data_IF_001895299044
#
_entry.id   IF_001895299044
#
_cell.length_a   1.000
_cell.length_b   1.000
_cell.length_c   1.000
_cell.angle_alpha   90.00
_cell.angle_beta   90.00
_cell.angle_gamma   90.00
#
_symmetry.space_group_name_H-M   'P 1'
#
loop_
_entity.id
_entity.type
_entity.pdbx_description
1 polymer ?
#
# COMPACT_ATOMS: atom_id res chain seq x y z
N UNK A 1 -3.83 19.03 -16.66
CA UNK A 1 -3.08 17.40 -16.72
C UNK A 1 -2.34 16.96 -15.30
N UNK A 2 -2.47 15.72 -14.71
CA UNK A 2 -2.37 15.58 -13.42
C UNK A 2 -0.33 15.45 -13.54
N UNK A 3 0.00 17.13 -13.42
CA UNK A 3 1.20 17.65 -12.82
C UNK A 3 1.93 16.94 -11.52
N UNK A 4 1.25 16.23 -10.78
CA UNK A 4 1.59 16.57 -9.36
C UNK A 4 1.81 15.08 -8.64
N UNK A 5 2.86 13.66 -9.86
CA UNK A 5 2.84 12.95 -9.57
C UNK A 5 4.36 12.55 -9.73
N UNK A 6 5.16 13.81 -9.95
CA UNK A 6 6.13 13.22 -9.84
C UNK A 6 7.13 13.10 -8.44
N UNK A 7 6.90 11.67 -8.37
CA UNK A 7 7.42 11.34 -7.37
C UNK A 7 6.65 10.36 -6.23
N UNK A 8 5.73 10.64 -6.52
CA UNK A 8 4.64 9.55 -5.69
C UNK A 8 4.99 7.93 -5.85
N UNK A 9 4.60 7.46 -5.65
CA UNK A 9 4.51 5.89 -5.98
C UNK A 9 3.55 4.89 -4.83
N UNK A 10 2.23 4.72 -5.70
CA UNK A 10 1.15 4.15 -4.79
C UNK A 10 1.26 3.00 -4.74
N UNK A 11 1.66 2.03 -3.61
CA UNK A 11 1.91 0.68 -2.90
C UNK A 11 0.91 -0.07 -2.54
N UNK A 12 0.86 -1.40 -3.26
CA UNK A 12 -0.42 -2.43 -2.36
C UNK A 12 0.93 -3.35 -1.40
N UNK A 13 0.83 -3.62 -0.39
CA UNK A 13 1.54 -4.16 0.38
C UNK A 13 0.81 -5.41 1.11
N UNK A 14 1.43 -6.94 0.77
CA UNK A 14 0.98 -8.27 1.35
C UNK A 14 2.09 -8.10 2.93
N UNK A 15 1.52 -7.77 3.81
CA UNK A 15 2.09 -7.96 5.03
C UNK A 15 2.47 -9.07 5.79
N UNK A 16 1.64 -10.43 5.11
CA UNK A 16 1.91 -11.45 5.25
C UNK A 16 2.88 -12.55 4.60
N UNK A 17 2.86 -12.61 3.45
CA UNK A 17 4.04 -12.60 2.20
C UNK A 17 5.29 -11.74 2.03
N UNK A 18 5.05 -10.64 2.53
CA UNK A 18 5.98 -9.87 2.71
C UNK A 18 6.62 -9.24 0.93
N UNK A 19 5.78 -9.22 0.14
CA UNK A 19 5.57 -8.55 -0.98
C UNK A 19 4.88 -7.54 -1.42
N UNK A 20 5.10 -6.58 -2.30
CA UNK A 20 4.04 -5.55 -2.82
C UNK A 20 4.23 -5.31 -4.27
N UNK A 21 3.17 -4.79 -4.75
CA UNK A 21 3.00 -3.70 -6.00
C UNK A 21 3.06 -2.55 -6.05
N UNK A 22 3.61 -2.36 -6.86
CA UNK A 22 4.04 -0.34 -6.83
C UNK A 22 3.68 0.35 -8.11
N UNK A 23 3.60 1.56 -8.49
CA UNK A 23 3.60 2.01 -9.64
C UNK A 23 2.31 2.38 -10.55
N UNK A 24 0.92 1.49 -9.87
CA UNK A 24 -0.31 1.21 -10.82
C UNK A 24 -0.72 3.10 -9.98
N UNK A 25 -2.01 3.38 -11.39
CA UNK A 25 -2.49 4.74 -11.44
C UNK A 25 -2.89 4.33 -9.77
N UNK A 26 -3.94 3.27 -9.95
CA UNK A 26 -4.84 2.84 -8.50
C UNK A 26 -4.34 1.83 -7.67
N UNK A 27 -4.62 1.47 -6.01
CA UNK A 27 -4.47 0.52 -5.51
C UNK A 27 -5.00 -0.65 -6.08
N UNK A 28 -6.80 -0.41 -6.43
CA UNK A 28 -7.26 -0.96 -6.64
C UNK A 28 -6.19 -2.26 -7.69
N UNK A 29 -5.78 -1.75 -8.86
CA UNK A 29 -4.80 -2.85 -9.84
C UNK A 29 -3.73 -3.31 -9.20
N UNK A 30 -3.12 -2.88 -8.32
CA UNK A 30 -2.10 -3.58 -7.66
C UNK A 30 -2.68 -4.44 -6.50
N UNK A 31 -3.89 -4.45 -5.55
CA UNK A 31 -4.59 -5.26 -5.02
C UNK A 31 -4.74 -6.38 -6.03
N UNK A 32 -5.40 -6.48 -7.36
CA UNK A 32 -5.77 -7.10 -7.91
C UNK A 32 -4.92 -8.19 -8.82
N UNK A 33 -3.57 -7.44 -9.22
CA UNK A 33 -2.39 -8.18 -9.25
C UNK A 33 -1.79 -9.22 -8.10
N UNK A 34 -2.15 -9.26 -6.81
CA UNK A 34 -1.41 -9.59 -5.47
C UNK A 34 -3.16 -10.44 -4.91
N UNK A 35 -4.11 -10.66 -5.68
CA UNK A 35 -5.09 -11.44 -5.18
C UNK A 35 -4.71 -12.68 -6.49
N UNK A 36 -4.55 -12.24 -7.91
CA UNK A 36 -4.49 -13.12 -8.54
C UNK A 36 -2.67 -13.97 -8.67
N UNK A 37 -2.03 -13.32 -7.51
CA UNK A 37 -0.37 -14.23 -7.69
C UNK A 37 -1.10 -14.50 -5.95
N UNK A 38 -1.73 -14.89 -5.49
CA UNK A 38 -2.50 -15.99 -4.33
C UNK A 38 -2.25 -14.87 -3.15
N UNK A 39 -1.70 -13.73 -3.03
CA UNK A 39 -2.47 -13.10 -1.72
C UNK A 39 -3.59 -13.06 -0.89
N UNK A 40 -4.33 -13.15 0.27
CA UNK A 40 -5.32 -13.07 0.58
C UNK A 40 -5.81 -11.45 0.90
N UNK A 41 -6.90 -11.21 0.60
CA UNK A 41 -7.53 -9.89 0.83
C UNK A 41 -7.44 -9.17 1.98
N UNK A 42 -7.44 -10.23 3.30
CA UNK A 42 -7.21 -9.44 4.86
C UNK A 42 -5.73 -8.96 4.83
N UNK A 43 -4.60 -9.22 4.03
CA UNK A 43 -3.41 -8.85 4.46
C UNK A 43 -2.83 -8.01 3.33
N UNK A 44 -3.65 -7.73 2.43
CA UNK A 44 -3.49 -6.42 1.48
C UNK A 44 -3.39 -4.88 2.10
N UNK A 45 -2.34 -4.31 2.08
CA UNK A 45 -2.74 -2.98 2.72
C UNK A 45 -2.18 -1.77 1.47
N UNK A 46 -3.37 -0.87 1.15
CA UNK A 46 -2.96 0.00 0.46
C UNK A 46 -1.84 1.03 1.22
N UNK A 47 -1.00 2.11 0.49
CA UNK A 47 -0.03 2.63 1.05
C UNK A 47 0.50 3.75 0.10
N UNK A 48 0.98 4.79 -0.21
CA UNK A 48 1.92 5.39 -0.62
C UNK A 48 3.39 6.02 -0.21
N UNK A 49 3.90 5.85 -1.38
CA UNK A 49 5.31 6.82 -1.21
C UNK A 49 5.87 7.87 -1.79
N UNK A 50 6.53 9.37 -1.18
CA UNK A 50 6.71 9.86 -1.96
C UNK A 50 8.09 9.89 -1.61
N UNK A 51 9.13 9.84 -3.21
CA UNK A 51 10.12 9.08 -3.43
C UNK A 51 10.95 10.94 -3.06
N UNK A 52 10.61 11.92 -2.86
CA UNK A 52 11.14 12.98 -2.35
C UNK A 52 11.24 13.45 -1.27
N UNK A 53 10.15 13.03 -0.90
CA UNK A 53 10.57 13.64 1.12
C UNK A 53 10.23 12.57 1.80
N UNK A 54 10.20 11.23 1.55
CA UNK A 54 10.45 9.40 2.14
C UNK A 54 9.26 9.58 3.28
N UNK A 55 8.10 10.43 2.92
CA UNK A 55 6.72 9.94 3.49
C UNK A 55 6.00 8.93 2.92
N UNK A 56 5.98 8.62 3.89
CA UNK A 56 4.43 7.20 3.84
C UNK A 56 3.51 8.18 3.94
N UNK A 57 2.11 7.45 3.24
CA UNK A 57 0.82 8.28 2.98
C UNK A 57 0.14 6.61 3.30
N UNK A 58 -1.27 6.72 4.49
CA UNK A 58 -1.36 5.22 4.15
C UNK A 58 -2.87 5.39 4.22
N UNK A 59 -3.39 6.42 3.30
CA UNK A 59 -5.18 6.83 2.85
C UNK A 59 -4.98 5.47 1.47
N UNK A 60 -5.79 4.99 1.71
CA UNK A 60 -6.25 4.32 -0.10
C UNK A 60 -7.78 3.39 0.38
N UNK A 61 -8.31 3.40 -0.39
CA UNK A 61 -9.74 2.73 -0.54
C UNK A 61 -9.71 1.75 -0.13
N UNK A 62 -8.96 1.36 -0.85
CA UNK A 62 -8.51 -0.62 -0.48
C UNK A 62 -8.44 -0.52 1.15
N UNK A 63 -7.93 0.08 1.84
CA UNK A 63 -8.00 -0.07 3.56
C UNK A 63 -9.59 -0.05 4.23
N UNK A 64 -10.67 0.32 3.44
CA UNK A 64 -12.17 0.28 4.04
C UNK A 64 -12.44 -0.94 4.10
N UNK A 65 -12.45 -1.70 5.56
CA UNK A 65 -12.98 -2.86 5.47
C UNK A 65 -13.84 -3.21 6.94
N UNK A 66 -14.93 -3.27 6.77
CA UNK A 66 -16.37 -3.09 7.78
C UNK A 66 -15.83 -4.51 9.12
N UNK A 67 -14.91 -4.98 9.11
CA UNK A 67 -14.87 -6.19 9.46
C UNK A 67 -13.13 -5.85 10.33
N UNK A 68 -12.12 -5.19 9.87
CA UNK A 68 -10.97 -4.87 9.80
C UNK A 68 -10.58 -3.49 10.03
N UNK A 69 -11.12 -2.90 9.19
CA UNK A 69 -10.64 -1.01 9.15
C UNK A 69 -11.62 -0.23 8.53
N UNK A 70 -12.01 0.78 9.37
CA UNK A 70 -13.09 1.46 8.76
C UNK A 70 -12.81 2.55 8.34
N UNK A 71 -11.44 2.82 7.87
CA UNK A 71 -11.10 3.76 7.50
C UNK A 71 -10.45 4.16 6.21
N UNK A 72 -10.14 4.76 5.46
CA UNK A 72 -9.17 4.93 4.58
C UNK A 72 -7.38 4.95 4.91
N UNK A 73 -7.19 5.43 6.28
CA UNK A 73 -6.09 5.13 7.20
C UNK A 73 -6.28 3.97 7.25
N UNK A 74 -4.62 3.23 7.52
CA UNK A 74 -4.55 2.02 8.12
C UNK A 74 -4.52 2.56 9.66
N UNK A 75 -5.39 1.91 10.64
CA UNK A 75 -5.69 2.80 11.90
C UNK A 75 -4.28 1.99 13.04
N UNK A 76 -4.67 0.53 12.86
CA UNK A 76 -3.90 -0.45 13.57
C UNK A 76 -2.41 0.01 13.14
N UNK A 77 -1.67 0.64 14.07
CA UNK A 77 -0.13 0.50 14.30
C UNK A 77 0.67 -0.24 13.71
N UNK A 78 0.95 -1.45 14.34
CA UNK A 78 1.69 -2.57 13.85
C UNK A 78 1.07 -3.00 12.43
N UNK A 79 0.21 -2.99 11.90
CA UNK A 79 -0.01 -3.59 10.15
C UNK A 79 0.59 -2.30 9.72
N UNK A 80 0.80 -1.04 10.07
CA UNK A 80 1.27 0.58 9.15
C UNK A 80 2.49 0.02 9.47
N UNK A 81 3.31 -0.35 10.49
CA UNK A 81 4.60 -0.11 11.12
C UNK A 81 5.29 -1.14 9.91
N UNK A 82 4.69 -2.56 9.76
CA UNK A 82 4.66 -3.24 8.70
C UNK A 82 4.65 -3.55 7.29
N UNK A 83 3.62 -2.34 7.01
CA UNK A 83 3.50 -1.58 5.64
C UNK A 83 4.40 -0.87 5.22
N UNK A 84 5.31 -0.09 6.29
CA UNK A 84 6.00 0.85 5.56
C UNK A 84 7.41 0.28 5.98
N UNK A 85 8.10 -1.23 7.04
CA UNK A 85 8.90 -1.48 7.11
C UNK A 85 9.21 -2.52 5.62
N UNK A 86 8.01 -3.17 4.97
CA UNK A 86 7.99 -3.54 3.67
C UNK A 86 8.71 -3.06 2.38
N UNK A 87 7.88 -1.80 2.48
CA UNK A 87 7.62 -1.01 1.01
C UNK A 87 9.15 -0.23 1.27
N UNK A 88 9.30 0.31 2.48
CA UNK A 88 11.41 0.64 2.66
C UNK A 88 11.98 -0.67 1.99
N UNK A 89 12.31 -1.57 2.47
CA UNK A 89 12.75 -2.32 2.18
C UNK A 89 13.02 -3.31 0.94
N UNK A 90 11.93 -2.80 0.05
CA UNK A 90 11.78 -3.92 -1.22
C UNK A 90 11.50 -2.37 -2.56
N UNK A 91 11.87 -0.89 -2.16
CA UNK A 91 11.50 0.15 -3.06
C UNK A 91 13.40 1.17 -2.98
N UNK A 92 13.35 0.54 -1.77
CA UNK A 92 14.91 1.81 -1.26
C UNK A 92 16.20 0.32 -1.21
N UNK A 93 15.93 -0.80 -1.21
CA UNK A 93 16.71 -1.80 -0.74
C UNK A 93 17.30 -2.04 -2.18
#
# INVERSE_FOLDING_TARGET
MAEDLKGYVKVVVDVQRRVLAAGGQKHVDGEQILLEDGSRQTDLWGAGLDLETDQMDFDSMINIRPAQNLSREILDQGIRGQVESITRSLLKG
#
